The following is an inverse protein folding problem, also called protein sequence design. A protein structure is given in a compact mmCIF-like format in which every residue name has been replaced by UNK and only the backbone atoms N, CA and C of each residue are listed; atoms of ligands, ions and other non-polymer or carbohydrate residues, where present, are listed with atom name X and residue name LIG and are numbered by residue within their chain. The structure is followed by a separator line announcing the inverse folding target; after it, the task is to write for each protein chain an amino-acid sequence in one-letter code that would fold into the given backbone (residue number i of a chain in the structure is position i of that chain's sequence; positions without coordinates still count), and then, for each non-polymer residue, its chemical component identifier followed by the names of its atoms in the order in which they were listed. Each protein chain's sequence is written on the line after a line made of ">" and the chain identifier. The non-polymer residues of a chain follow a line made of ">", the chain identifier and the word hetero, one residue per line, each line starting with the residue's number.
data_IF_719780163420
#
_entry.id   IF_719780163420
#
_cell.length_a   1.000
_cell.length_b   1.000
_cell.length_c   1.000
_cell.angle_alpha   90.00
_cell.angle_beta   90.00
_cell.angle_gamma   90.00
#
_symmetry.space_group_name_H-M   'P 1'
#
loop_
_entity.id
_entity.type
_entity.pdbx_description
1 polymer ?
#
# COMPACT_ATOMS: atom_id res chain seq x y z
N UNK A 1 29.06 3.09 33.19
CA UNK A 1 28.57 1.79 32.44
C UNK A 1 27.07 2.11 32.13
N UNK A 2 27.04 3.45 31.72
CA UNK A 2 25.24 3.54 31.55
C UNK A 2 25.31 4.69 29.99
N UNK A 3 26.62 4.78 29.06
CA UNK A 3 26.05 5.35 27.85
C UNK A 3 26.63 4.58 26.40
N UNK A 4 27.09 3.48 26.69
CA UNK A 4 27.66 2.25 25.92
C UNK A 4 26.89 1.22 25.03
N UNK A 5 25.71 1.44 25.32
CA UNK A 5 24.93 0.23 24.86
C UNK A 5 24.15 0.75 23.47
N UNK A 6 23.29 1.93 23.33
CA UNK A 6 22.47 2.78 22.20
C UNK A 6 22.96 3.02 21.39
N UNK A 7 24.32 2.58 20.71
CA UNK A 7 25.09 2.51 19.32
C UNK A 7 25.29 1.90 18.75
N UNK A 8 24.38 0.65 18.64
CA UNK A 8 23.83 -0.49 17.49
C UNK A 8 23.63 0.58 16.28
N UNK A 9 24.61 0.40 15.77
CA UNK A 9 24.23 1.57 14.25
C UNK A 9 22.94 0.53 13.87
N UNK A 10 21.88 1.65 13.56
CA UNK A 10 21.03 1.22 13.08
C UNK A 10 20.92 1.25 11.77
N UNK A 11 21.39 0.13 10.94
CA UNK A 11 21.49 0.08 9.58
C UNK A 11 20.01 0.12 9.06
N UNK A 12 19.46 1.28 8.43
CA UNK A 12 18.36 1.52 8.02
C UNK A 12 18.17 0.17 7.03
N UNK A 13 16.40 0.23 7.22
CA UNK A 13 16.42 -1.56 6.68
C UNK A 13 15.52 -0.73 5.73
N UNK A 14 16.49 -1.79 4.28
CA UNK A 14 15.58 -1.21 3.33
C UNK A 14 14.24 -1.24 2.76
N UNK A 15 13.59 -1.16 2.22
CA UNK A 15 12.40 -0.77 2.27
C UNK A 15 11.34 -0.28 3.52
N UNK A 16 11.77 -0.15 4.59
CA UNK A 16 11.13 0.44 5.59
C UNK A 16 11.56 1.60 5.96
N UNK A 17 10.38 2.33 6.22
CA UNK A 17 10.48 3.86 6.36
C UNK A 17 10.09 3.83 8.23
N UNK A 18 10.82 4.48 9.03
CA UNK A 18 10.34 4.45 10.63
C UNK A 18 10.14 6.42 10.85
N UNK A 19 9.13 6.66 11.43
CA UNK A 19 8.48 7.88 11.53
C UNK A 19 7.34 7.81 13.35
N UNK A 20 7.37 8.68 13.69
CA UNK A 20 6.55 9.20 14.38
C UNK A 20 5.21 10.21 13.91
N UNK A 21 4.05 9.56 13.79
CA UNK A 21 2.96 9.80 13.33
C UNK A 21 2.86 11.32 14.69
N UNK A 22 2.56 12.49 13.78
CA UNK A 22 2.12 13.90 14.06
C UNK A 22 1.32 13.96 14.82
N UNK A 23 -0.01 13.21 14.90
CA UNK A 23 -1.13 13.68 15.47
C UNK A 23 -1.18 12.37 17.41
N UNK A 24 -0.28 11.62 16.78
CA UNK A 24 -0.85 10.42 18.13
C UNK A 24 0.62 10.74 18.50
N UNK A 25 1.50 10.80 18.37
CA UNK A 25 2.96 10.67 18.86
C UNK A 25 3.68 9.31 18.62
N UNK A 26 2.94 8.07 18.49
CA UNK A 26 3.29 6.78 17.99
C UNK A 26 4.32 6.49 17.34
N UNK A 27 5.19 5.58 17.38
CA UNK A 27 6.09 5.36 16.55
C UNK A 27 5.30 4.58 15.12
N UNK A 28 5.54 4.75 13.95
CA UNK A 28 4.60 3.97 12.51
C UNK A 28 6.31 3.22 11.98
N UNK A 29 5.84 2.20 11.79
CA UNK A 29 6.82 1.75 10.78
C UNK A 29 5.75 1.47 9.36
N UNK A 30 6.45 1.84 8.12
CA UNK A 30 5.65 1.53 7.26
C UNK A 30 7.05 1.19 5.81
N UNK A 31 6.05 -0.77 5.68
CA UNK A 31 7.29 -1.35 5.07
C UNK A 31 6.81 -1.05 3.75
N UNK A 32 7.20 -0.88 2.55
CA UNK A 32 7.14 -0.41 0.99
C UNK A 32 7.33 -2.10 0.67
N UNK A 33 6.19 -2.50 -0.26
CA UNK A 33 6.43 -4.03 -0.67
C UNK A 33 6.19 -3.83 -2.46
N UNK A 34 6.66 -5.09 -2.86
CA UNK A 34 6.72 -5.26 -4.30
C UNK A 34 5.38 -6.38 -4.32
N UNK A 35 3.83 -6.68 -4.97
CA UNK A 35 3.33 -7.08 -4.67
C UNK A 35 3.86 -9.23 -4.90
N UNK A 36 3.61 -10.14 -4.04
CA UNK A 36 3.59 -11.37 -4.50
C UNK A 36 5.34 -11.48 -4.62
N UNK A 37 5.95 -10.82 -4.35
CA UNK A 37 8.03 -10.69 -4.77
C UNK A 37 8.13 -11.48 -2.80
N UNK A 38 8.24 -12.59 -3.12
CA UNK A 38 9.36 -14.01 -1.99
C UNK A 38 10.14 -12.84 -0.56
N UNK A 39 10.99 -11.56 -1.47
CA UNK A 39 11.93 -11.31 -0.58
C UNK A 39 11.05 -9.95 0.42
N UNK A 40 9.92 -9.85 -0.54
CA UNK A 40 9.16 -8.35 0.46
C UNK A 40 8.00 -9.21 1.40
N UNK A 41 7.60 -10.21 1.18
CA UNK A 41 6.71 -10.91 1.90
C UNK A 41 8.18 -11.17 3.13
N UNK A 42 9.13 -11.77 3.08
CA UNK A 42 10.24 -11.93 4.41
C UNK A 42 10.64 -10.32 5.18
N UNK A 43 10.72 -9.68 4.00
CA UNK A 43 10.73 -8.06 4.43
C UNK A 43 9.82 -7.76 5.96
N UNK A 44 8.43 -7.98 5.02
CA UNK A 44 7.21 -7.60 5.79
C UNK A 44 6.99 -8.50 7.40
N UNK A 45 7.54 -9.65 7.38
CA UNK A 45 7.57 -10.62 8.29
C UNK A 45 8.57 -9.99 9.48
N UNK A 46 10.00 -9.86 8.80
CA UNK A 46 11.22 -9.65 9.92
C UNK A 46 10.33 -8.30 10.43
N UNK A 47 10.21 -7.34 9.91
CA UNK A 47 9.84 -5.68 10.21
C UNK A 47 8.49 -6.22 11.87
N UNK A 48 7.23 -6.63 11.16
CA UNK A 48 6.35 -7.19 12.48
C UNK A 48 7.08 -8.01 13.86
N UNK A 49 8.06 -9.26 12.97
CA UNK A 49 8.71 -9.89 14.30
C UNK A 49 9.80 -9.05 15.25
N UNK A 50 10.68 -7.93 14.38
CA UNK A 50 11.50 -7.16 14.85
C UNK A 50 10.65 -5.92 16.06
N UNK A 51 9.79 -5.45 15.10
CA UNK A 51 8.69 -4.44 16.13
C UNK A 51 8.06 -4.94 17.26
N UNK A 52 7.46 -6.49 17.13
CA UNK A 52 7.36 -6.92 18.22
C UNK A 52 8.55 -6.76 19.53
N UNK A 53 9.78 -7.03 19.59
CA UNK A 53 10.43 -7.47 20.31
C UNK A 53 11.29 -6.11 20.72
N UNK A 54 10.45 -4.80 20.47
CA UNK A 54 11.29 -3.59 21.11
C UNK A 54 10.38 -3.32 22.54
N UNK A 55 10.97 -2.45 22.77
CA UNK A 55 10.91 -2.14 24.35
C UNK A 55 9.12 -1.98 24.83
N UNK A 56 8.83 -1.11 23.36
CA UNK A 56 7.41 -0.95 23.54
C UNK A 56 6.73 -2.28 22.92
N UNK A 57 5.78 -2.63 23.39
CA UNK A 57 4.77 -3.70 22.55
C UNK A 57 4.31 -3.61 21.29
N UNK A 58 4.22 -3.70 20.06
CA UNK A 58 3.70 -3.38 18.88
C UNK A 58 2.47 -3.44 19.30
N UNK A 59 1.42 -2.17 19.25
CA UNK A 59 0.12 -2.14 19.30
C UNK A 59 -0.73 -3.08 18.13
N UNK A 60 -0.52 -2.35 16.99
CA UNK A 60 -1.45 -3.30 15.84
C UNK A 60 -0.07 -3.52 14.45
N UNK A 61 -0.96 -4.45 13.23
CA UNK A 61 -0.76 -4.47 12.22
C UNK A 61 -1.54 -4.09 11.45
N UNK A 62 -0.98 -3.20 10.45
CA UNK A 62 -1.65 -2.77 9.38
C UNK A 62 -1.59 -2.92 7.99
N UNK A 63 -2.63 -3.79 7.62
CA UNK A 63 -2.25 -4.14 5.86
C UNK A 63 -3.14 -3.53 4.36
N UNK A 64 -2.09 -3.19 3.91
CA UNK A 64 -3.34 -2.51 2.89
C UNK A 64 -4.08 -3.73 1.98
N UNK A 65 -4.77 -3.96 2.50
CA UNK A 65 -5.86 -4.90 1.91
C UNK A 65 -7.50 -4.19 3.10
N UNK A 66 -8.62 -4.77 2.23
CA UNK A 66 -9.92 -4.80 2.68
C UNK A 66 -10.76 -5.87 3.21
N UNK A 67 -12.08 -5.83 3.68
CA UNK A 67 -12.49 -7.16 3.89
C UNK A 67 -12.84 -8.07 2.57
N UNK A 68 -13.35 -7.50 1.57
CA UNK A 68 -13.59 -8.42 0.81
C UNK A 68 -12.49 -8.84 0.05
N UNK A 69 -11.36 -8.28 -0.08
CA UNK A 69 -9.99 -8.74 -0.65
C UNK A 69 -9.66 -9.92 0.59
N UNK A 70 -9.87 -9.42 1.44
CA UNK A 70 -8.79 -10.20 2.38
C UNK A 70 -9.81 -11.62 2.90
N UNK A 71 -11.22 -11.44 2.94
CA UNK A 71 -12.19 -12.87 2.80
C UNK A 71 -11.55 -13.86 1.62
N UNK A 72 -11.94 -12.75 0.65
CA UNK A 72 -11.56 -13.73 -1.12
C UNK A 72 -10.43 -14.49 -0.80
N UNK A 73 -9.19 -13.79 -0.64
CA UNK A 73 -7.68 -14.02 -0.76
C UNK A 73 -7.82 -15.60 0.72
N UNK A 74 -8.54 -15.66 1.49
CA UNK A 74 -8.48 -16.27 2.74
C UNK A 74 -9.25 -17.77 1.97
N UNK A 75 -10.63 -17.43 1.65
CA UNK A 75 -11.18 -18.56 0.84
C UNK A 75 -10.54 -18.94 -0.14
N UNK A 76 -9.64 -18.48 -0.76
CA UNK A 76 -9.21 -19.06 -2.26
C UNK A 76 -8.14 -19.67 -1.98
N UNK A 77 -7.05 -19.38 -1.21
CA UNK A 77 -5.92 -19.65 -0.56
C UNK A 77 -5.75 -19.60 0.68
N UNK A 78 -6.61 -20.93 1.41
CA UNK A 78 -6.83 -20.57 3.26
C UNK A 78 -5.48 -21.41 3.33
N UNK A 79 -4.86 -20.26 4.74
CA UNK A 79 -3.65 -20.51 5.38
C UNK A 79 -2.84 -22.31 5.47
N UNK A 80 -1.72 -22.44 5.13
CA UNK A 80 -0.80 -24.20 5.26
C UNK A 80 -1.37 -24.51 3.64
N UNK A 81 -1.95 -24.58 3.03
CA UNK A 81 -2.43 -24.55 1.81
C UNK A 81 -1.21 -24.53 0.57
N UNK A 82 -0.74 -25.58 -0.20
CA UNK A 82 -0.13 -25.50 -1.09
C UNK A 82 -0.41 -23.77 -1.92
N UNK A 83 -1.76 -23.61 -2.34
CA UNK A 83 -1.87 -22.15 -3.15
C UNK A 83 -1.54 -21.15 -2.41
N UNK A 84 -1.66 -21.18 -0.97
CA UNK A 84 -1.16 -20.02 -0.36
C UNK A 84 -0.07 -19.68 0.34
N UNK A 85 0.85 -21.03 0.26
CA UNK A 85 2.42 -21.08 -0.20
C UNK A 85 2.70 -20.10 -1.39
N UNK A 86 2.03 -20.61 -2.51
CA UNK A 86 2.61 -20.12 -4.01
C UNK A 86 1.72 -18.62 -4.66
N UNK A 87 0.69 -18.01 -3.54
CA UNK A 87 0.53 -17.08 -4.06
C UNK A 87 0.41 -15.93 -2.44
N UNK A 88 1.42 -16.20 -1.40
CA UNK A 88 1.03 -15.27 -0.18
C UNK A 88 1.58 -14.09 -0.93
N UNK A 89 0.55 -13.20 0.21
CA UNK A 89 1.12 -11.56 -0.14
C UNK A 89 1.81 -11.39 1.17
N UNK A 90 2.50 -9.88 0.74
CA UNK A 90 3.17 -9.62 2.14
C UNK A 90 2.45 -8.86 3.19
N UNK A 91 1.24 -9.04 2.69
CA UNK A 91 0.14 -8.92 3.79
C UNK A 91 -0.34 -10.06 4.42
N UNK A 92 -0.29 -11.24 4.20
CA UNK A 92 -0.70 -12.26 4.20
C UNK A 92 0.78 -12.92 5.41
N UNK A 93 1.71 -12.37 4.84
CA UNK A 93 2.87 -12.98 5.63
C UNK A 93 3.00 -12.09 6.82
N UNK A 94 2.98 -10.80 6.95
CA UNK A 94 2.78 -9.95 8.07
C UNK A 94 2.07 -10.27 9.10
N UNK A 95 0.64 -10.66 8.53
CA UNK A 95 -0.59 -10.90 9.54
C UNK A 95 -0.21 -12.43 10.10
N UNK A 96 0.37 -13.66 9.20
CA UNK A 96 0.59 -14.52 10.07
C UNK A 96 1.72 -14.57 10.97
N UNK A 97 2.64 -13.37 11.46
CA UNK A 97 3.81 -13.36 12.48
C UNK A 97 2.79 -12.69 13.24
N UNK A 98 2.08 -11.83 13.28
CA UNK A 98 0.93 -10.83 13.78
C UNK A 98 0.28 -11.78 14.96
N UNK A 99 0.03 -12.76 14.26
CA UNK A 99 -1.37 -13.62 14.95
C UNK A 99 -0.79 -14.58 15.72
N UNK A 100 0.42 -15.05 15.51
CA UNK A 100 1.80 -16.19 16.25
C UNK A 100 1.81 -15.07 17.77
N UNK A 101 2.12 -14.11 17.46
CA UNK A 101 2.19 -12.69 18.74
C UNK A 101 1.30 -12.21 19.13
N UNK A 102 -0.21 -12.34 18.78
CA UNK A 102 -1.33 -11.70 19.54
C UNK A 102 -1.60 -10.91 18.98
N UNK A 103 -0.89 -10.12 18.17
CA UNK A 103 -0.98 -8.78 17.60
C UNK A 103 -1.98 -8.46 16.93
N UNK A 104 -2.70 -7.29 17.20
CA UNK A 104 -4.50 -7.44 16.53
C UNK A 104 -3.64 -6.90 15.16
N UNK A 105 -4.77 -6.88 14.06
CA UNK A 105 -4.18 -6.91 12.52
C UNK A 105 -5.53 -5.71 12.14
N UNK A 106 -5.28 -5.05 11.36
CA UNK A 106 -6.38 -4.02 10.70
C UNK A 106 -6.33 -4.09 9.75
N UNK A 107 -7.43 -4.43 8.34
CA UNK A 107 -7.44 -3.90 7.24
C UNK A 107 -7.18 -2.27 7.01
N UNK A 108 -6.46 -1.64 6.29
CA UNK A 108 -6.22 -0.44 6.45
C UNK A 108 -6.42 0.22 5.45
N UNK A 109 -7.33 -0.43 4.42
CA UNK A 109 -8.00 -0.44 2.68
C UNK A 109 -8.99 -0.25 2.55
N UNK A 110 -9.65 0.68 1.55
CA UNK A 110 -11.25 0.84 1.31
C UNK A 110 -11.30 -0.17 0.21
N UNK A 111 -13.18 -0.73 0.36
CA UNK A 111 -13.27 -1.82 -0.33
C UNK A 111 -13.46 -1.59 -1.76
N UNK A 112 -13.25 -2.19 -2.76
CA UNK A 112 -13.33 -1.84 -4.23
C UNK A 112 -13.97 -1.68 -4.90
N UNK A 113 -15.60 -2.05 -4.50
CA UNK A 113 -16.92 -1.69 -4.39
C UNK A 113 -17.16 -0.13 -3.92
N UNK A 114 -16.46 0.32 -3.51
CA UNK A 114 -17.02 1.93 -2.67
C UNK A 114 -15.66 2.46 -3.91
N UNK A 115 -15.04 2.10 -4.19
CA UNK A 115 -13.89 2.97 -4.96
C UNK A 115 -14.13 3.33 -6.72
N UNK A 116 -14.99 2.07 -6.91
CA UNK A 116 -15.54 1.96 -8.80
C UNK A 116 -16.24 3.34 -9.15
N UNK A 117 -17.02 3.94 -8.24
CA UNK A 117 -17.63 5.30 -9.12
C UNK A 117 -16.85 5.81 -9.22
N UNK A 118 -15.98 6.45 -8.32
CA UNK A 118 -14.86 7.39 -7.81
C UNK A 118 -14.14 7.44 -9.19
N UNK A 119 -13.43 6.36 -9.11
CA UNK A 119 -12.29 5.36 -10.82
C UNK A 119 -12.85 5.93 -11.59
N UNK A 120 -14.63 5.67 -12.15
CA UNK A 120 -15.30 5.45 -13.25
C UNK A 120 -15.57 7.38 -13.42
N UNK A 121 -15.96 8.06 -12.28
CA UNK A 121 -15.78 9.44 -12.25
C UNK A 121 -14.62 10.18 -12.83
N UNK A 122 -13.21 9.78 -12.67
CA UNK A 122 -12.28 10.26 -12.74
C UNK A 122 -12.13 10.31 -13.99
N UNK A 123 -12.07 8.83 -14.79
CA UNK A 123 -11.73 8.05 -15.87
C UNK A 123 -12.52 9.14 -17.24
N UNK A 124 -14.40 9.35 -16.92
CA UNK A 124 -15.37 10.12 -17.47
C UNK A 124 -14.58 11.47 -17.44
N UNK A 125 -14.37 11.96 -16.19
CA UNK A 125 -13.37 13.35 -16.51
C UNK A 125 -12.69 13.37 -17.28
N UNK A 126 -11.06 12.92 -17.05
CA UNK A 126 -10.20 12.65 -17.75
C UNK A 126 -10.57 12.50 -19.21
N UNK A 127 -11.36 11.78 -19.64
CA UNK A 127 -11.42 11.93 -21.49
C UNK A 127 -12.47 12.82 -21.31
N UNK A 128 -12.87 13.78 -20.95
CA UNK A 128 -13.49 14.72 -20.96
C UNK A 128 -12.55 16.10 -21.26
N UNK A 129 -11.56 16.57 -20.01
CA UNK A 129 -10.54 17.31 -20.02
C UNK A 129 -9.81 17.13 -21.48
N UNK A 130 -9.15 15.75 -21.85
CA UNK A 130 -8.61 15.56 -22.67
C UNK A 130 -8.88 16.10 -24.33
N UNK A 131 -9.80 16.00 -24.44
CA UNK A 131 -10.88 16.67 -25.97
C UNK A 131 -11.09 17.93 -25.50
N UNK A 132 -11.23 18.93 -24.48
CA UNK A 132 -11.26 19.77 -24.21
C UNK A 132 -9.98 20.62 -23.61
N UNK A 133 -8.90 20.87 -24.96
CA UNK A 133 -7.35 21.64 -24.36
C UNK A 133 -7.50 23.22 -24.11
N UNK A 134 -8.77 23.70 -25.22
CA UNK A 134 -9.17 25.25 -24.90
C UNK A 134 -9.96 25.73 -23.61
N UNK A 135 -10.82 24.67 -23.24
CA UNK A 135 -11.77 25.03 -21.95
C UNK A 135 -11.65 24.71 -20.82
N UNK A 136 -10.16 24.48 -21.04
CA UNK A 136 -9.52 24.31 -19.23
C UNK A 136 -9.57 22.72 -19.06
N UNK A 137 -9.55 21.49 -19.95
CA UNK A 137 -9.32 20.52 -19.39
C UNK A 137 -8.15 19.95 -19.25
N UNK A 138 -7.02 20.71 -20.29
CA UNK A 138 -5.17 20.74 -20.03
C UNK A 138 -5.20 20.88 -18.71
N UNK A 139 -5.44 22.44 -18.17
CA UNK A 139 -5.18 22.87 -17.04
C UNK A 139 -5.22 22.51 -15.93
N UNK A 140 -6.77 21.86 -15.53
CA UNK A 140 -7.14 20.76 -14.83
C UNK A 140 -6.22 18.98 -14.75
N UNK A 141 -5.90 18.80 -15.27
CA UNK A 141 -4.84 17.76 -15.96
C UNK A 141 -3.54 18.32 -15.13
N UNK A 142 -3.05 19.35 -15.92
CA UNK A 142 -1.89 19.78 -15.06
C UNK A 142 -1.88 19.89 -13.62
N UNK A 143 -3.05 20.91 -13.12
CA UNK A 143 -3.02 20.80 -11.93
C UNK A 143 -3.17 19.46 -10.99
N UNK A 144 -4.00 18.82 -11.17
CA UNK A 144 -3.85 17.27 -10.70
C UNK A 144 -2.53 16.58 -10.71
N UNK A 145 -1.79 16.59 -11.60
CA UNK A 145 -0.32 16.19 -11.40
C UNK A 145 0.73 17.31 -10.65
N UNK A 146 0.49 18.40 -11.20
CA UNK A 146 0.97 19.64 -10.07
C UNK A 146 0.93 19.44 -8.35
N UNK A 147 -0.42 18.59 -8.11
CA UNK A 147 -0.63 18.40 -6.29
C UNK A 147 -0.90 17.27 -6.64
N UNK A 148 -0.36 16.23 -7.07
CA UNK A 148 -0.16 14.47 -6.78
C UNK A 148 1.13 14.48 -6.75
N UNK A 149 2.07 14.23 -7.76
CA UNK A 149 3.05 14.50 -7.58
C UNK A 149 4.11 14.91 -6.49
N UNK A 150 4.36 16.21 -6.68
CA UNK A 150 4.36 16.81 -5.00
C UNK A 150 3.48 16.40 -3.96
N UNK A 151 3.94 14.97 -3.19
CA UNK A 151 2.92 14.56 -1.97
C UNK A 151 2.79 13.30 -2.06
N UNK A 152 2.97 12.49 -3.41
CA UNK A 152 2.56 11.03 -3.68
C UNK A 152 4.00 10.50 -3.85
N UNK A 153 4.47 10.93 -4.76
CA UNK A 153 6.20 10.25 -4.93
C UNK A 153 7.38 11.20 -5.12
N UNK A 154 7.17 12.07 -4.41
CA UNK A 154 8.68 13.53 -3.95
C UNK A 154 8.93 12.81 -2.85
N UNK A 155 9.62 12.11 -2.81
CA UNK A 155 11.09 11.83 -1.69
C UNK A 155 11.15 13.49 -0.49
N UNK A 156 11.51 14.19 -1.14
CA UNK A 156 11.82 15.37 -0.29
C UNK A 156 10.61 15.89 0.29
N UNK A 157 9.63 15.58 0.05
CA UNK A 157 8.69 16.12 1.15
C UNK A 157 8.55 15.34 2.37
N UNK A 158 9.46 14.18 2.46
CA UNK A 158 9.45 13.51 3.88
C UNK A 158 10.79 13.69 4.59
N UNK A 159 11.96 13.82 3.59
CA UNK A 159 13.66 14.48 4.11
C UNK A 159 13.13 15.44 5.07
N UNK A 160 13.14 16.20 5.21
CA UNK A 160 13.04 17.10 5.98
C UNK A 160 12.93 16.93 7.72
N UNK A 161 11.56 16.08 7.90
CA UNK A 161 10.69 16.35 9.05
C UNK A 161 11.42 15.49 10.04
N UNK A 162 11.52 16.27 11.30
CA UNK A 162 11.96 16.07 12.35
C UNK A 162 11.60 15.12 13.15
N UNK A 163 10.39 14.53 12.67
CA UNK A 163 9.36 13.46 13.13
C UNK A 163 10.15 12.15 12.70
N UNK A 164 11.11 11.94 11.63
CA UNK A 164 11.54 10.70 11.23
C UNK A 164 12.68 10.32 11.94
N UNK A 165 12.36 8.78 11.80
CA UNK A 165 13.33 8.70 13.66
C UNK A 165 14.93 8.48 12.67
N UNK A 166 15.93 8.71 14.11
CA UNK A 166 17.27 8.68 13.49
C UNK A 166 18.07 7.95 12.62
N UNK A 167 18.61 7.96 11.64
CA UNK A 167 19.17 7.68 10.44
C UNK A 167 18.07 6.97 9.26
N UNK A 168 16.47 7.29 9.44
CA UNK A 168 15.52 7.02 8.35
C UNK A 168 15.80 8.20 7.59
N UNK A 169 15.34 7.69 6.32
CA UNK A 169 15.07 8.29 5.51
C UNK A 169 13.83 8.39 4.05
N UNK A 170 13.28 8.84 3.32
CA UNK A 170 12.43 8.63 2.29
C UNK A 170 12.77 7.25 1.61
N UNK A 171 11.73 6.15 1.08
CA UNK A 171 11.73 5.47 0.53
C UNK A 171 12.44 6.05 -0.97
N UNK A 172 13.46 5.37 -1.49
CA UNK A 172 13.67 5.39 -2.79
C UNK A 172 13.71 4.55 -3.67
N UNK A 173 14.26 4.23 -5.07
CA UNK A 173 14.46 3.35 -5.91
C UNK A 173 15.67 2.30 -5.44
N UNK A 174 16.30 2.60 -4.73
CA UNK A 174 17.38 1.83 -4.35
C UNK A 174 16.87 0.81 -3.17
N UNK A 175 15.89 1.66 -2.38
CA UNK A 175 15.27 0.07 -1.38
C UNK A 175 14.91 -0.65 -2.00
N UNK A 176 14.83 -0.98 -3.13
CA UNK A 176 13.88 -2.27 -4.22
C UNK A 176 14.98 -3.00 -5.12
N UNK A 177 16.33 -2.11 -5.15
CA UNK A 177 17.21 -2.63 -6.21
C UNK A 177 18.19 -3.71 -5.56
N UNK A 178 17.71 -4.33 -4.73
CA UNK A 178 18.70 -5.79 -3.69
C UNK A 178 18.55 -7.12 -4.99
N UNK A 179 19.58 -7.34 -5.13
CA UNK A 179 19.75 -8.86 -5.57
C UNK A 179 18.10 -9.59 -5.13
N UNK A 180 17.98 -9.49 -4.67
CA UNK A 180 16.68 -10.80 -3.50
C UNK A 180 15.71 -10.10 -4.21
N UNK A 181 15.22 -8.59 -4.44
CA UNK A 181 14.03 -7.98 -4.50
C UNK A 181 14.00 -8.33 -6.47
N UNK A 182 15.02 -8.29 -6.93
CA UNK A 182 15.35 -8.49 -8.82
C UNK A 182 14.80 -9.75 -8.60
N UNK A 183 15.21 -10.84 -8.42
CA UNK A 183 15.04 -11.89 -8.30
C UNK A 183 13.45 -12.34 -8.17
N UNK A 184 12.88 -11.99 -6.94
CA UNK A 184 11.52 -11.97 -6.35
C UNK A 184 10.77 -11.57 -7.35
N UNK A 185 11.07 -10.23 -7.88
CA UNK A 185 10.35 -9.70 -9.20
C UNK A 185 9.90 -10.43 -10.20
N UNK A 186 10.41 -11.16 -10.50
CA UNK A 186 10.55 -12.64 -11.82
C UNK A 186 9.53 -13.38 -11.09
N UNK A 187 9.90 -13.57 -9.85
CA UNK A 187 8.59 -14.56 -9.54
C UNK A 187 7.09 -13.98 -9.41
N UNK A 188 7.39 -12.69 -8.74
CA UNK A 188 5.90 -11.76 -9.12
C UNK A 188 5.32 -11.44 -10.49
N UNK A 189 6.40 -11.67 -11.38
CA UNK A 189 5.33 -11.71 -12.78
C UNK A 189 4.75 -12.71 -12.71
N UNK A 190 5.18 -13.93 -12.80
CA UNK A 190 4.01 -15.32 -12.03
C UNK A 190 2.72 -15.15 -11.36
N UNK A 191 3.54 -14.77 -9.87
CA UNK A 191 2.73 -15.34 -9.06
C UNK A 191 1.19 -13.92 -8.97
N UNK A 192 1.33 -12.49 -9.17
CA UNK A 192 0.43 -11.49 -9.40
C UNK A 192 -0.77 -11.93 -10.20
N UNK A 193 -0.01 -12.17 -11.27
CA UNK A 193 -1.43 -12.83 -12.66
C UNK A 193 -1.73 -13.90 -12.22
N UNK A 194 -1.08 -14.79 -11.14
CA UNK A 194 -1.92 -16.36 -11.12
C UNK A 194 -2.91 -15.94 -9.54
N UNK A 195 -2.38 -15.09 -8.65
CA UNK A 195 -3.12 -14.36 -7.85
C UNK A 195 -4.84 -13.54 -7.98
N UNK A 196 -4.17 -12.91 -9.36
CA UNK A 196 -5.36 -12.34 -9.63
C UNK A 196 -6.62 -13.22 -10.26
N UNK A 197 -5.99 -13.61 -11.47
CA UNK A 197 -6.51 -14.88 -11.94
C UNK A 197 -7.71 -15.64 -11.11
N UNK A 198 -7.23 -16.28 -10.03
CA UNK A 198 -7.66 -16.84 -8.59
C UNK A 198 -8.96 -16.01 -7.85
N UNK A 199 -7.79 -14.91 -7.60
CA UNK A 199 -8.93 -13.88 -6.85
C UNK A 199 -10.29 -13.10 -7.03
N UNK A 200 -10.43 -12.88 -8.29
CA UNK A 200 -10.74 -11.83 -9.96
C UNK A 200 -10.94 -12.21 -10.62
N UNK A 201 -11.71 -13.63 -11.39
CA UNK A 201 -11.50 -14.22 -12.11
C UNK A 201 -12.38 -13.42 -13.48
N UNK A 202 -13.44 -12.79 -13.61
CA UNK A 202 -13.88 -11.81 -14.14
C UNK A 202 -13.09 -10.70 -14.62
N UNK A 203 -13.17 -9.52 -13.50
CA UNK A 203 -12.15 -8.92 -13.72
C UNK A 203 -10.70 -9.10 -14.95
N UNK A 204 -10.23 -9.86 -14.26
CA UNK A 204 -9.05 -11.06 -14.70
C UNK A 204 -8.86 -11.32 -16.14
N UNK A 205 -10.28 -11.76 -16.21
CA UNK A 205 -10.83 -12.04 -17.91
C UNK A 205 -10.88 -11.30 -18.93
N UNK A 206 -11.26 -9.78 -18.22
CA UNK A 206 -11.56 -8.59 -19.05
C UNK A 206 -10.30 -8.21 -19.57
N UNK A 207 -9.65 -7.95 -18.23
CA UNK A 207 -7.93 -7.53 -18.47
C UNK A 207 -7.40 -7.84 -19.75
N UNK A 208 -7.48 -9.61 -19.63
CA UNK A 208 -6.82 -10.42 -20.79
C UNK A 208 -7.63 -10.62 -21.91
N UNK A 209 -8.91 -10.09 -21.92
CA UNK A 209 -9.44 -9.96 -23.08
C UNK A 209 -9.41 -8.61 -24.00
N UNK A 210 -9.30 -7.68 -22.90
CA UNK A 210 -8.89 -6.12 -23.50
C UNK A 210 -7.25 -6.12 -24.21
N UNK A 211 -6.68 -6.77 -23.40
CA UNK A 211 -4.63 -7.16 -23.83
C UNK A 211 -4.67 -7.68 -25.36
N UNK A 212 -5.19 -9.28 -25.24
CA UNK A 212 -5.46 -9.73 -26.98
C UNK A 212 -6.32 -8.70 -27.68
N UNK A 213 -7.25 -8.21 -27.41
CA UNK A 213 -8.18 -7.32 -27.91
C UNK A 213 -6.90 -5.83 -28.69
N UNK A 214 -6.32 -4.99 -27.64
CA UNK A 214 -5.14 -4.41 -27.59
C UNK A 214 -4.04 -5.00 -28.65
N UNK A 215 -3.31 -6.05 -28.91
CA UNK A 215 -2.13 -6.64 -29.24
C UNK A 215 -2.98 -6.84 -30.87
N UNK A 216 -4.18 -7.31 -31.25
CA UNK A 216 -4.60 -7.45 -32.39
C UNK A 216 -4.94 -6.07 -32.81
N UNK A 217 -5.38 -4.95 -32.03
CA UNK A 217 -5.42 -3.98 -32.74
C UNK A 217 -4.12 -2.64 -32.83
N UNK A 218 -2.87 -3.75 -32.32
CA UNK A 218 -1.72 -3.03 -32.14
C UNK A 218 -0.72 -3.09 -33.42
N UNK A 219 -1.41 -4.19 -34.28
CA UNK A 219 -1.29 -4.54 -35.93
C UNK A 219 -2.24 -3.38 -36.61
N UNK A 220 -2.68 -2.36 -35.83
CA UNK A 220 -3.46 -1.33 -36.44
C UNK A 220 -3.48 0.00 -36.03
N UNK A 221 -2.86 0.38 -34.44
CA UNK A 221 -3.05 1.65 -33.85
C UNK A 221 -1.94 1.64 -33.22
N UNK A 222 -0.93 2.87 -32.61
CA UNK A 222 -0.34 2.82 -32.07
C UNK A 222 -0.97 4.04 -30.57
N UNK A 223 -1.16 3.90 -29.34
CA UNK A 223 -1.39 4.12 -28.32
C UNK A 223 -0.84 5.35 -28.55
N UNK A 224 -1.43 6.28 -28.66
CA UNK A 224 -0.62 7.85 -28.81
C UNK A 224 -0.52 8.25 -27.45
N UNK A 225 0.19 9.62 -26.83
CA UNK A 225 0.60 10.23 -25.51
C UNK A 225 -0.72 10.13 -24.98
N UNK A 226 -2.17 10.24 -25.13
CA UNK A 226 -3.31 10.84 -24.76
C UNK A 226 -3.62 9.90 -23.97
N UNK A 227 -3.24 8.17 -24.17
CA UNK A 227 -3.66 7.24 -23.22
C UNK A 227 -2.86 7.39 -22.43
N UNK A 228 -1.57 7.63 -22.44
CA UNK A 228 -0.98 7.73 -21.23
C UNK A 228 -0.54 8.81 -20.13
N UNK A 229 -1.51 9.39 -20.63
CA UNK A 229 -1.90 10.83 -19.64
C UNK A 229 -3.39 10.49 -18.77
N UNK A 230 -4.24 9.44 -19.27
CA UNK A 230 -5.44 9.09 -18.58
C UNK A 230 -4.90 7.94 -17.75
N UNK A 231 -4.13 7.04 -17.63
CA UNK A 231 -3.71 6.38 -17.34
C UNK A 231 -3.03 6.91 -15.53
N UNK A 232 -2.33 7.68 -16.08
CA UNK A 232 -1.36 8.37 -15.23
C UNK A 232 -2.29 9.13 -14.81
N UNK A 233 -3.06 10.47 -14.53
CA UNK A 233 -3.72 10.43 -13.85
C UNK A 233 -4.17 9.66 -12.91
N UNK A 234 -5.27 8.89 -13.56
CA UNK A 234 -6.05 8.07 -12.87
C UNK A 234 -4.87 7.33 -11.90
N UNK A 235 -3.71 6.94 -12.42
CA UNK A 235 -3.03 6.17 -10.84
C UNK A 235 -2.70 7.13 -10.16
N UNK A 236 -2.58 8.25 -10.46
CA UNK A 236 -1.40 9.22 -9.42
C UNK A 236 -2.85 9.67 -8.29
N UNK A 237 -4.48 10.04 -8.98
CA UNK A 237 -4.88 10.98 -7.83
C UNK A 237 -6.05 9.49 -7.24
N UNK A 238 -6.70 8.81 -8.11
CA UNK A 238 -7.85 7.50 -7.43
C UNK A 238 -6.51 6.46 -7.13
N UNK A 239 -5.72 6.01 -7.94
CA UNK A 239 -5.02 4.75 -7.00
C UNK A 239 -3.87 5.18 -5.96
N UNK A 240 -3.35 5.94 -6.15
CA UNK A 240 -2.22 6.72 -5.05
C UNK A 240 -2.82 7.93 -3.92
N UNK A 241 -3.25 8.92 -4.25
CA UNK A 241 -3.13 10.00 -3.81
C UNK A 241 -4.82 9.88 -2.52
N UNK A 242 -5.95 9.43 -3.38
CA UNK A 242 -7.19 8.44 -2.59
C UNK A 242 -6.58 7.96 -2.04
N UNK A 243 -5.93 6.72 -1.97
CA UNK A 243 -5.97 5.55 -1.15
C UNK A 243 -4.84 5.61 -0.19
N UNK A 244 -3.35 6.35 -0.02
CA UNK A 244 -2.48 7.54 0.54
C UNK A 244 -3.22 8.05 1.68
N UNK A 245 -4.53 8.63 1.78
CA UNK A 245 -5.34 9.09 2.74
C UNK A 245 -5.96 8.29 3.78
N UNK A 246 -6.73 6.95 3.35
CA UNK A 246 -6.93 6.42 3.79
C UNK A 246 -6.51 5.53 4.40
N UNK A 247 -5.20 5.13 3.75
CA UNK A 247 -4.14 4.02 4.64
C UNK A 247 -3.60 5.40 5.70
N UNK A 248 -3.31 6.25 5.50
CA UNK A 248 -3.16 7.23 6.62
C UNK A 248 -4.00 7.28 7.51
N UNK A 249 -5.21 7.53 7.30
CA UNK A 249 -6.39 7.45 8.39
C UNK A 249 -5.99 6.01 9.29
N UNK A 250 -6.36 5.04 8.71
CA UNK A 250 -6.45 3.57 9.33
C UNK A 250 -5.34 3.37 9.96
N UNK A 251 -4.14 3.42 9.69
CA UNK A 251 -2.68 3.73 10.23
C UNK A 251 -2.85 4.63 11.89
N UNK A 252 -3.29 5.98 11.46
CA UNK A 252 -2.98 6.93 12.44
C UNK A 252 -4.63 6.29 14.02
N UNK A 253 -5.89 5.69 13.25
CA UNK A 253 -6.81 5.08 14.30
C UNK A 253 -5.81 4.11 15.07
N UNK A 254 -5.23 3.35 13.84
CA UNK A 254 -5.00 2.27 14.97
C UNK A 254 -3.70 2.35 16.28
N UNK A 255 -3.06 3.52 15.33
CA UNK A 255 -1.98 4.29 16.78
C UNK A 255 -2.23 4.39 17.95
N UNK A 256 -3.89 5.42 17.36
CA UNK A 256 -4.55 6.15 18.62
C UNK A 256 -5.37 5.11 19.70
N UNK A 257 -6.06 4.19 18.66
CA UNK A 257 -6.75 2.94 19.69
C UNK A 257 -5.98 2.45 20.40
N UNK A 258 -5.02 2.20 20.34
CA UNK A 258 -3.92 1.03 20.34
C UNK A 258 -3.16 1.87 21.87
N UNK A 259 -2.50 3.13 21.40
CA UNK A 259 -1.81 3.90 21.98
C UNK A 259 -0.43 3.48 21.92
N UNK A 260 -0.05 2.97 21.07
CA UNK A 260 1.01 2.39 20.69
C UNK A 260 1.89 2.29 19.24
N UNK A 261 3.27 1.53 19.53
CA UNK A 261 3.79 1.30 18.01
C UNK A 261 3.03 1.01 17.02
N UNK A 262 2.83 1.08 15.28
CA UNK A 262 2.22 0.30 14.22
C UNK A 262 3.14 -0.33 13.49
N UNK A 263 2.98 -1.21 12.26
CA UNK A 263 3.58 -1.29 11.36
C UNK A 263 2.70 -1.50 10.33
N UNK A 264 3.15 -0.84 9.46
CA UNK A 264 1.61 -0.66 8.54
C UNK A 264 2.77 -1.38 7.02
N UNK A 265 2.21 -2.47 6.40
CA UNK A 265 2.07 -3.52 5.08
C UNK A 265 1.62 -2.52 3.62
N UNK A 266 2.30 -2.09 3.03
CA UNK A 266 1.81 -0.52 1.82
C UNK A 266 2.84 -1.65 0.78
N UNK A 267 2.08 -1.16 -0.85
CA UNK A 267 2.57 -1.07 -1.82
C UNK A 267 3.82 -0.19 -2.06
N UNK A 268 5.13 -0.31 -2.23
CA UNK A 268 5.97 0.76 -2.64
C UNK A 268 6.24 2.16 -2.87
N UNK A 269 5.20 2.08 -3.73
CA UNK A 269 4.43 3.32 -4.37
C UNK A 269 3.72 4.32 -3.30
N UNK A 270 3.04 3.72 -2.09
CA UNK A 270 2.41 4.68 -1.19
C UNK A 270 3.21 5.17 -0.19
N UNK A 271 4.20 4.54 0.12
CA UNK A 271 5.25 4.80 1.23
C UNK A 271 5.39 5.65 1.35
N UNK A 272 6.02 6.62 0.56
CA UNK A 272 5.93 8.38 0.93
C UNK A 272 5.19 9.29 1.21
N UNK A 273 4.07 8.91 0.12
CA UNK A 273 2.91 9.79 0.63
C UNK A 273 2.31 9.20 1.68
N UNK A 274 1.90 8.12 2.13
CA UNK A 274 1.11 8.32 3.41
C UNK A 274 2.09 8.57 4.43
N UNK A 275 3.91 8.49 4.19
CA UNK A 275 4.22 9.07 5.52
C UNK A 275 4.24 10.44 5.54
N UNK A 276 3.92 11.39 4.76
CA UNK A 276 3.69 12.97 4.02
C UNK A 276 2.89 13.27 4.88
N UNK A 277 1.48 12.38 4.98
CA UNK A 277 0.48 12.35 5.47
C UNK A 277 0.11 12.30 7.19
N UNK A 278 1.18 10.79 7.32
CA UNK A 278 1.36 10.98 9.11
C UNK A 278 2.33 11.60 9.77
N UNK A 279 3.10 12.75 9.19
CA UNK A 279 3.91 13.49 9.65
C UNK A 279 3.29 14.93 9.50
N UNK A 280 2.08 15.19 8.98
CA UNK A 280 1.35 16.26 9.50
C UNK A 280 0.13 16.36 10.31
N UNK A 281 0.01 17.32 11.07
CA UNK A 281 -1.18 16.87 12.09
C UNK A 281 -2.50 16.89 11.53
N UNK A 282 -2.80 17.49 10.24
CA UNK A 282 -3.98 18.09 9.73
C UNK A 282 -3.65 16.16 8.96
N UNK A 283 -4.45 15.21 8.37
CA UNK A 283 -4.27 14.42 7.69
C UNK A 283 -5.49 15.19 7.07
N UNK A 284 -5.41 15.51 5.53
CA UNK A 284 -6.43 16.50 4.80
C UNK A 284 -7.62 16.02 4.52
N UNK A 285 -8.91 16.20 5.47
CA UNK A 285 -9.71 15.79 5.12
C UNK A 285 -10.28 15.32 3.72
N UNK A 286 -10.59 14.13 3.65
CA UNK A 286 -10.91 13.32 2.13
C UNK A 286 -12.37 14.21 2.14
N UNK A 287 -13.01 14.98 3.45
CA UNK A 287 -14.26 15.97 2.70
C UNK A 287 -13.86 17.08 1.62
N UNK A 288 -12.46 17.11 1.16
CA UNK A 288 -12.48 18.28 0.24
C UNK A 288 -12.82 16.74 -1.57
N UNK A 289 -13.19 15.50 -1.22
CA UNK A 289 -13.28 14.36 -1.92
C UNK A 289 -14.49 13.86 -1.77
N UNK A 290 -15.89 14.63 -2.54
CA UNK A 290 -16.94 14.05 -2.08
C UNK A 290 -17.25 12.52 -2.36
N UNK A 291 -17.07 11.72 -1.68
CA UNK A 291 -17.44 10.20 -1.19
C UNK A 291 -18.11 9.74 -0.12
N UNK A 292 -19.25 8.97 -0.09
CA UNK A 292 -19.99 8.89 1.03
C UNK A 292 -19.07 7.73 1.74
N UNK A 293 -18.59 8.26 2.83
CA UNK A 293 -17.76 7.14 3.85
C UNK A 293 -18.00 5.59 4.16
N UNK A 294 -17.49 4.88 3.23
CA UNK A 294 -17.40 3.38 3.63
C UNK A 294 -15.77 2.96 4.97
N UNK A 295 -16.53 2.86 6.14
CA UNK A 295 -15.46 3.70 7.33
C UNK A 295 -14.30 3.18 6.89
N UNK A 296 -13.82 4.11 7.51
CA UNK A 296 -11.89 3.61 8.18
C UNK A 296 -11.28 2.54 8.52
N UNK A 297 -10.44 1.89 8.36
CA UNK A 297 -9.97 0.68 8.47
C UNK A 297 -10.65 -0.29 9.16
N UNK A 298 -10.79 -1.37 9.00
CA UNK A 298 -11.68 -2.55 9.67
C UNK A 298 -10.63 -3.36 10.50
N UNK A 299 -10.50 -3.57 11.90
CA UNK A 299 -9.99 -4.51 12.52
C UNK A 299 -10.33 -6.20 12.12
N UNK A 300 -9.47 -6.99 12.29
CA UNK A 300 -9.92 -8.23 11.48
C UNK A 300 -10.10 -8.67 12.53
N UNK A 301 -11.22 -9.44 12.84
CA UNK A 301 -11.27 -10.21 13.56
C UNK A 301 -11.36 -12.01 13.45
N UNK A 302 -9.97 -12.78 13.50
CA UNK A 302 -9.45 -14.60 12.87
C UNK A 302 -10.55 -14.91 13.58
N UNK A 303 -11.37 -15.50 12.59
CA UNK A 303 -12.47 -16.93 13.06
C UNK A 303 -11.97 -18.04 14.02
N UNK A 304 -12.65 -18.30 15.19
CA UNK A 304 -12.48 -18.60 15.92
C UNK A 304 -11.14 -20.58 16.01
N UNK A 305 -11.76 -20.67 14.78
CA UNK A 305 -10.98 -22.15 13.89
C UNK A 305 -9.54 -21.49 13.38
N UNK A 306 -9.11 -20.41 13.01
CA UNK A 306 -7.64 -20.08 12.87
C UNK A 306 -6.65 -20.72 13.40
N UNK A 307 -6.45 -21.60 12.88
CA UNK A 307 -4.75 -21.92 13.48
C UNK A 307 -3.94 -20.99 12.68
N UNK A 308 -3.35 -20.12 13.77
CA UNK A 308 -2.11 -19.06 13.55
C UNK A 308 -0.85 -20.19 13.01
N UNK A 309 -0.65 -21.58 13.23
CA UNK A 309 0.58 -22.10 12.77
C UNK A 309 0.55 -22.47 11.79
N UNK A 310 -0.58 -22.66 10.94
CA UNK A 310 -0.74 -22.71 9.85
C UNK A 310 -0.59 -21.24 8.72
N UNK A 311 -0.23 -20.24 9.34
CA UNK A 311 -0.19 -18.89 8.41
C UNK A 311 1.62 -19.08 8.50
N UNK A 312 1.83 -18.98 7.22
CA UNK A 312 3.47 -18.97 6.42
C UNK A 312 3.92 -17.89 7.42
#
# INVERSE_FOLDING_TARGET
>A
MHHLLLASLSVRSPQVLRLRDATTGQQVSLVGTVHYNPASVARAKEEVALASKRDRSLGAVVVESCTSRWTTSLEKAPPGSLIANLVCSEMQGAAGVALQKGVPIMLGDADAGAFLPRVRQLAQQSVRDLVSPFAGGWAAIVQDFGRTLPGTLNPADVAGSELLLEGERPIGIQDFLKPEMLVGFLFSLIRYPAAFALKAPLPFAALAAFLYALEALQGAARAGPTGWVLVARLLLVAFLEERNAELARSIRRAAAEKDAPVVAILGGLHVNGVARLLLSEATPDADSLAYDRVADGVWWEPPPEVDASKWL
#
